data_IF_838973510078
#
_entry.id   IF_838973510078
#
_cell.length_a   1.000
_cell.length_b   1.000
_cell.length_c   1.000
_cell.angle_alpha   90.00
_cell.angle_beta   90.00
_cell.angle_gamma   90.00
#
_symmetry.space_group_name_H-M   'P 1'
#
loop_
_entity.id
_entity.type
_entity.pdbx_description
1 polymer ?
#
# COMPACT_ATOMS: atom_id res chain seq x y z
N UNK A 1 -12.84 0.46 -14.94
CA UNK A 1 -11.25 1.15 -14.36
C UNK A 1 -10.07 0.55 -14.18
N UNK A 2 -10.04 -0.57 -13.47
CA UNK A 2 -8.42 -1.01 -13.28
C UNK A 2 -7.94 -1.12 -14.84
N UNK A 3 -8.79 -1.83 -15.71
CA UNK A 3 -8.15 -2.38 -17.23
C UNK A 3 -8.02 -1.41 -18.12
N UNK A 4 -9.47 -0.27 -17.59
CA UNK A 4 -8.84 0.80 -18.80
C UNK A 4 -7.54 2.17 -17.90
N UNK A 5 -7.51 2.04 -16.91
CA UNK A 5 -5.86 2.59 -16.28
C UNK A 5 -4.86 1.62 -17.04
N UNK A 6 -5.01 0.61 -17.56
CA UNK A 6 -3.79 0.40 -18.23
C UNK A 6 -3.87 0.18 -19.69
N UNK A 7 -5.54 0.25 -20.36
CA UNK A 7 -5.16 0.65 -21.41
C UNK A 7 -5.16 2.07 -21.81
N UNK A 8 -4.82 2.90 -21.11
CA UNK A 8 -4.66 4.39 -21.34
C UNK A 8 -3.56 4.54 -20.68
N UNK A 9 -2.49 3.42 -19.99
CA UNK A 9 -1.01 4.16 -19.88
C UNK A 9 0.01 4.30 -20.81
N UNK A 10 0.49 5.49 -20.80
CA UNK A 10 1.43 5.51 -21.83
C UNK A 10 2.38 4.78 -21.45
N UNK A 11 3.20 4.29 -22.70
CA UNK A 11 4.30 3.15 -23.18
C UNK A 11 5.31 4.22 -23.44
N UNK A 12 6.65 4.64 -22.62
CA UNK A 12 7.48 5.15 -22.91
C UNK A 12 9.21 4.34 -22.92
N UNK A 13 10.30 4.87 -24.06
CA UNK A 13 11.63 3.97 -24.28
C UNK A 13 12.42 3.58 -22.82
N UNK A 14 12.11 2.42 -22.90
CA UNK A 14 13.52 1.58 -21.67
C UNK A 14 14.49 1.27 -22.05
N UNK A 15 15.18 2.03 -23.50
CA UNK A 15 16.42 0.69 -24.07
C UNK A 15 17.71 0.89 -23.48
N UNK A 16 17.81 1.46 -22.39
CA UNK A 16 19.20 1.59 -21.21
C UNK A 16 18.85 0.34 -20.36
N UNK A 17 17.90 0.10 -20.04
CA UNK A 17 17.34 -1.22 -19.19
C UNK A 17 17.55 -2.68 -19.70
N UNK A 18 17.24 -2.70 -21.07
CA UNK A 18 17.41 -3.77 -21.94
C UNK A 18 18.55 -4.30 -22.36
N UNK A 19 19.44 -3.41 -22.20
CA UNK A 19 21.12 -3.29 -22.86
C UNK A 19 21.58 -4.99 -22.44
N UNK A 20 22.42 -5.94 -23.40
CA UNK A 20 23.31 -6.91 -22.91
C UNK A 20 23.70 -6.55 -21.47
N UNK A 21 24.90 -5.52 -21.23
CA UNK A 21 25.43 -5.50 -20.09
C UNK A 21 24.45 -4.95 -18.62
N UNK A 22 23.30 -4.82 -19.05
CA UNK A 22 22.22 -4.30 -17.58
C UNK A 22 20.88 -5.69 -17.42
N UNK A 23 21.54 -6.97 -18.14
CA UNK A 23 20.52 -7.76 -18.52
C UNK A 23 20.51 -8.41 -16.52
N UNK A 24 21.83 -8.62 -15.99
CA UNK A 24 22.02 -9.27 -14.62
C UNK A 24 21.59 -8.14 -13.49
N UNK A 25 20.99 -6.85 -13.73
CA UNK A 25 20.67 -5.61 -12.64
C UNK A 25 19.56 -5.21 -12.84
N UNK A 26 17.98 -6.40 -13.80
CA UNK A 26 17.09 -6.25 -13.06
C UNK A 26 16.67 -7.78 -12.60
N UNK A 27 15.98 -7.32 -11.77
CA UNK A 27 14.94 -8.81 -10.79
C UNK A 27 14.23 -9.09 -12.23
N UNK A 28 13.14 -8.87 -12.64
CA UNK A 28 12.36 -9.05 -13.73
C UNK A 28 12.74 -8.92 -15.72
N UNK A 29 12.54 -9.56 -16.05
CA UNK A 29 12.74 -9.01 -17.47
C UNK A 29 11.49 -8.27 -18.02
N UNK A 30 10.43 -7.96 -17.14
CA UNK A 30 9.37 -7.50 -17.86
C UNK A 30 8.58 -6.25 -17.38
N UNK A 31 9.73 -6.11 -16.20
CA UNK A 31 9.57 -4.71 -15.14
C UNK A 31 11.01 -3.60 -15.77
N UNK A 32 11.19 -2.68 -15.99
CA UNK A 32 12.35 -1.90 -16.11
C UNK A 32 11.62 -0.45 -16.27
N UNK A 33 12.64 0.53 -15.93
CA UNK A 33 12.37 1.70 -15.99
C UNK A 33 12.98 2.41 -17.19
N UNK A 34 11.80 3.90 -17.22
CA UNK A 34 12.00 4.39 -18.33
C UNK A 34 13.37 5.00 -18.52
N UNK A 35 13.68 5.48 -20.10
CA UNK A 35 14.88 6.04 -19.98
C UNK A 35 14.98 7.35 -19.55
N UNK A 36 13.38 8.27 -19.95
CA UNK A 36 13.94 9.36 -19.67
C UNK A 36 13.47 9.72 -17.84
N UNK A 37 13.02 8.55 -16.90
CA UNK A 37 12.71 9.22 -15.21
C UNK A 37 13.62 8.20 -14.96
N UNK A 38 14.25 7.28 -15.45
CA UNK A 38 15.28 5.73 -14.81
C UNK A 38 16.64 7.21 -13.99
N UNK A 39 16.66 7.02 -12.76
CA UNK A 39 17.83 6.96 -11.72
C UNK A 39 19.08 6.86 -12.72
N UNK A 40 19.77 7.26 -12.64
CA UNK A 40 21.53 7.40 -12.97
C UNK A 40 22.50 7.58 -11.87
N UNK A 41 23.46 6.61 -11.72
CA UNK A 41 24.23 6.76 -11.31
C UNK A 41 25.76 7.50 -11.36
N UNK A 42 26.19 8.36 -10.63
CA UNK A 42 27.42 9.36 -11.00
C UNK A 42 28.64 8.75 -10.80
N UNK A 43 28.78 7.49 -9.51
CA UNK A 43 29.86 7.15 -9.12
C UNK A 43 29.87 5.74 -9.56
N UNK A 44 29.85 4.95 -10.51
CA UNK A 44 29.89 3.78 -10.93
C UNK A 44 29.90 3.88 -12.61
N UNK A 45 31.20 2.96 -12.59
CA UNK A 45 31.50 2.88 -14.26
C UNK A 45 29.97 2.50 -15.26
N UNK A 46 29.24 2.12 -15.00
CA UNK A 46 27.89 1.89 -14.89
C UNK A 46 26.48 2.40 -14.28
N UNK A 47 26.03 3.03 -15.09
CA UNK A 47 24.83 4.00 -14.67
C UNK A 47 23.98 3.92 -14.46
N UNK A 48 23.52 2.61 -14.67
CA UNK A 48 22.15 2.16 -14.09
C UNK A 48 21.63 1.14 -13.15
N UNK A 49 20.90 2.19 -13.04
CA UNK A 49 19.57 1.01 -11.80
C UNK A 49 18.53 0.95 -12.12
N UNK A 50 17.50 -0.39 -11.63
CA UNK A 50 16.41 -0.08 -11.80
C UNK A 50 15.39 0.33 -10.50
N UNK A 51 15.49 1.80 -11.04
CA UNK A 51 14.67 2.44 -10.17
C UNK A 51 14.47 3.67 -11.23
N UNK A 52 13.31 4.59 -11.03
CA UNK A 52 13.06 5.85 -11.75
C UNK A 52 12.13 6.40 -10.49
N UNK A 53 12.80 7.76 -10.51
CA UNK A 53 12.22 9.14 -10.31
C UNK A 53 10.62 9.46 -10.75
N UNK A 54 9.87 9.36 -9.77
CA UNK A 54 8.37 9.80 -9.78
C UNK A 54 8.19 11.14 -9.19
N UNK A 55 7.49 12.07 -9.87
CA UNK A 55 7.32 13.52 -9.63
C UNK A 55 6.07 13.89 -9.94
N UNK A 56 5.23 14.39 -8.39
CA UNK A 56 4.20 14.57 -8.14
C UNK A 56 3.64 16.02 -8.34
N UNK A 57 4.38 17.19 -9.56
CA UNK A 57 4.26 17.98 -9.03
C UNK A 57 3.46 19.27 -8.36
N UNK A 58 2.31 18.32 -8.67
CA UNK A 58 0.58 19.09 -7.78
C UNK A 58 0.72 19.06 -6.38
N UNK A 59 0.75 17.55 -6.20
CA UNK A 59 1.34 16.94 -4.19
C UNK A 59 2.39 17.89 -4.16
N UNK A 60 3.57 18.54 -4.76
CA UNK A 60 5.11 18.78 -4.64
C UNK A 60 5.80 17.49 -4.09
N UNK A 61 5.40 16.23 -4.14
CA UNK A 61 6.46 15.46 -3.80
C UNK A 61 6.85 14.26 -4.97
N UNK A 62 7.86 13.68 -4.54
CA UNK A 62 8.89 13.19 -5.21
C UNK A 62 9.03 11.55 -4.72
N UNK A 63 8.86 10.83 -5.27
CA UNK A 63 9.33 9.55 -4.91
C UNK A 63 11.11 8.69 -5.96
N UNK A 64 11.72 7.92 -5.46
CA UNK A 64 12.37 7.00 -5.92
C UNK A 64 12.13 5.58 -6.07
N UNK A 65 11.11 5.08 -7.14
CA UNK A 65 10.02 3.52 -7.09
C UNK A 65 11.50 2.34 -7.55
N UNK A 66 12.03 1.74 -6.95
CA UNK A 66 13.02 1.00 -6.85
C UNK A 66 12.54 -0.49 -7.09
N UNK A 67 13.21 -1.67 -7.54
CA UNK A 67 12.99 -2.82 -7.73
C UNK A 67 13.84 -3.19 -6.13
N UNK A 68 13.91 -4.21 -5.54
CA UNK A 68 14.53 -4.74 -4.36
C UNK A 68 15.44 -5.62 -4.94
N UNK A 69 16.63 -4.88 -4.35
CA UNK A 69 18.04 -5.11 -5.01
C UNK A 69 18.02 -6.52 -4.76
N UNK A 70 18.79 -6.64 -5.89
CA UNK A 70 19.29 -7.67 -6.14
C UNK A 70 20.99 -8.03 -5.25
N UNK A 71 21.69 -9.22 -4.78
CA UNK A 71 23.00 -9.83 -3.89
C UNK A 71 24.17 -8.39 -4.60
N UNK A 72 24.09 -8.48 -6.68
CA UNK A 72 24.93 -7.12 -6.86
C UNK A 72 24.84 -6.44 -7.16
N UNK A 73 23.58 -5.71 -6.57
CA UNK A 73 23.10 -4.56 -6.48
C UNK A 73 22.97 -3.76 -5.64
N UNK A 74 23.33 -3.87 -4.47
CA UNK A 74 22.97 -3.61 -3.37
C UNK A 74 24.04 -2.53 -2.74
N UNK A 75 25.21 -2.56 -3.33
CA UNK A 75 26.12 -1.20 -3.57
C UNK A 75 25.58 0.01 -4.23
N UNK A 76 25.16 -0.64 -5.63
CA UNK A 76 24.13 0.62 -6.10
C UNK A 76 23.19 1.19 -5.51
N UNK A 77 22.47 0.27 -4.79
CA UNK A 77 20.97 0.98 -4.07
C UNK A 77 21.42 1.48 -3.23
N UNK A 78 22.61 1.55 -2.14
CA UNK A 78 23.00 2.49 -1.09
C UNK A 78 23.36 3.62 -1.91
N UNK A 79 24.41 3.85 -2.97
CA UNK A 79 25.36 4.45 -4.04
C UNK A 79 24.04 5.81 -4.50
N UNK A 80 22.35 4.68 -4.88
CA UNK A 80 21.87 5.64 -5.10
C UNK A 80 21.12 6.68 -4.27
N UNK A 81 21.52 5.97 -2.97
CA UNK A 81 20.72 6.65 -1.74
C UNK A 81 21.17 7.80 -1.13
N UNK A 82 22.87 7.30 -1.55
CA UNK A 82 23.64 8.43 -1.19
C UNK A 82 23.60 9.76 -2.22
N UNK A 83 23.82 9.65 -3.55
CA UNK A 83 23.81 10.52 -4.12
C UNK A 83 22.54 11.13 -4.44
N UNK A 84 21.33 11.02 -4.41
CA UNK A 84 19.87 11.19 -4.59
C UNK A 84 19.60 11.77 -3.01
N UNK A 85 20.56 12.11 -2.17
CA UNK A 85 20.36 12.53 -0.64
C UNK A 85 18.89 12.34 0.05
N UNK A 86 18.56 10.80 -0.27
CA UNK A 86 17.53 10.27 0.45
C UNK A 86 17.93 9.77 2.09
N UNK A 87 16.72 10.59 2.97
CA UNK A 87 16.67 10.05 4.36
C UNK A 87 16.19 9.39 4.80
N UNK A 88 14.93 8.40 3.93
CA UNK A 88 14.40 7.47 4.32
C UNK A 88 13.87 6.02 3.24
N UNK A 89 14.24 4.51 3.95
CA UNK A 89 14.02 3.97 2.90
C UNK A 89 12.54 3.29 3.06
N UNK A 90 11.56 2.82 2.51
CA UNK A 90 10.26 2.06 2.41
C UNK A 90 10.35 1.23 1.74
N UNK A 91 10.44 -0.45 2.89
CA UNK A 91 10.72 -1.86 1.85
C UNK A 91 9.42 -2.30 2.78
N UNK A 92 8.98 -2.56 1.20
CA UNK A 92 7.06 -3.15 1.27
C UNK A 92 7.10 -4.83 1.31
N UNK A 93 8.11 -5.55 1.00
CA UNK A 93 8.35 -6.58 1.48
C UNK A 93 8.75 -7.39 2.45
N UNK A 94 8.64 -8.87 2.33
CA UNK A 94 9.84 -9.86 2.97
C UNK A 94 11.18 -10.02 1.91
N UNK A 95 11.79 -10.45 2.32
CA UNK A 95 13.36 -10.89 1.91
C UNK A 95 13.08 -12.34 0.96
N UNK A 96 12.16 -13.36 1.77
CA UNK A 96 11.73 -14.32 1.23
C UNK A 96 10.35 -14.42 1.57
N UNK A 97 9.33 -14.67 0.12
CA UNK A 97 7.80 -14.35 0.00
C UNK A 97 7.21 -15.87 -0.59
N UNK A 98 6.56 -17.30 -0.10
CA UNK A 98 6.01 -18.23 -1.21
C UNK A 98 7.61 -18.98 -1.53
N UNK A 99 8.61 -19.29 -0.69
CA UNK A 99 9.23 -19.68 -0.88
C UNK A 99 10.43 -18.99 -1.85
N UNK A 100 10.24 -18.16 -1.76
CA UNK A 100 11.16 -17.68 -3.07
C UNK A 100 11.87 -15.63 -2.57
N UNK A 101 13.21 -15.55 -3.05
CA UNK A 101 13.82 -14.12 -2.62
C UNK A 101 13.15 -13.48 -3.37
N UNK A 102 12.77 -12.78 -2.85
CA UNK A 102 11.69 -11.23 -3.62
C UNK A 102 13.01 -9.90 -3.41
N UNK A 103 13.87 -10.01 -2.34
CA UNK A 103 14.93 -8.38 -2.58
C UNK A 103 16.20 -9.68 -1.53
N UNK A 104 17.08 -9.20 -1.86
CA UNK A 104 18.54 -9.45 -1.23
C UNK A 104 18.81 -8.80 0.30
N UNK A 105 19.24 -9.53 1.08
CA UNK A 105 19.62 -8.96 2.30
C UNK A 105 20.83 -7.65 2.31
N UNK A 106 20.09 -6.56 2.32
CA UNK A 106 20.82 -5.25 1.72
C UNK A 106 21.33 -4.20 2.92
N UNK A 107 20.98 -4.74 4.12
CA UNK A 107 21.15 -3.81 5.46
C UNK A 107 21.46 -4.98 6.41
N UNK A 108 22.69 -4.45 7.29
CA UNK A 108 22.77 -5.93 8.44
C UNK A 108 21.75 -6.08 9.53
N UNK A 109 21.80 -7.45 9.90
CA UNK A 109 20.69 -7.44 10.65
C UNK A 109 21.52 -7.90 12.79
N UNK A 110 20.63 -7.30 13.03
CA UNK A 110 21.35 -6.81 14.90
C UNK A 110 22.36 -8.43 15.12
N UNK A 111 22.69 -9.51 14.70
CA UNK A 111 23.48 -10.52 14.90
C UNK A 111 25.15 -9.88 13.72
N UNK A 112 24.81 -9.23 12.75
CA UNK A 112 26.01 -8.79 12.32
C UNK A 112 26.39 -7.53 11.84
N UNK A 113 25.73 -6.45 12.61
CA UNK A 113 25.74 -5.28 12.96
C UNK A 113 26.08 -4.52 11.98
N UNK A 114 26.92 -4.73 11.20
CA UNK A 114 27.16 -4.09 9.91
C UNK A 114 27.48 -4.73 8.08
N UNK A 115 27.21 -4.07 7.41
CA UNK A 115 27.48 -4.88 5.90
C UNK A 115 28.37 -3.72 5.08
N UNK A 116 29.55 -4.68 4.72
CA UNK A 116 30.35 -3.61 3.66
C UNK A 116 29.73 -3.59 2.42
N UNK A 117 29.97 -2.83 1.56
CA UNK A 117 29.57 -2.13 -0.10
C UNK A 117 30.89 -2.00 -1.00
N UNK A 118 31.85 -2.66 -0.90
CA UNK A 118 33.57 -2.15 -1.37
C UNK A 118 33.21 -1.88 -2.90
N UNK A 119 32.36 -2.16 -3.60
CA UNK A 119 32.20 -1.70 -5.09
C UNK A 119 31.86 -0.62 -5.08
N UNK A 120 31.06 0.20 -4.02
CA UNK A 120 30.55 1.77 -4.47
C UNK A 120 31.21 2.00 -3.08
N UNK A 121 31.82 1.33 -2.26
CA UNK A 121 32.29 2.23 -1.09
C UNK A 121 31.56 2.51 0.43
N UNK A 122 31.05 1.99 0.47
CA UNK A 122 30.14 1.66 1.51
C UNK A 122 30.02 0.63 2.59
N UNK A 123 29.66 1.78 3.74
CA UNK A 123 29.59 0.58 4.78
C UNK A 123 28.19 1.07 5.53
N UNK A 124 27.09 0.20 6.05
CA UNK A 124 26.11 0.43 6.49
C UNK A 124 26.15 -0.25 8.14
N UNK A 125 26.04 0.83 8.68
CA UNK A 125 25.88 0.10 10.24
C UNK A 125 24.13 0.25 11.26
N UNK A 126 23.96 -0.74 11.71
CA UNK A 126 22.77 -0.87 12.31
C UNK A 126 22.62 0.17 13.68
N UNK A 127 22.18 1.12 13.80
CA UNK A 127 21.95 1.87 14.97
C UNK A 127 21.07 1.66 15.87
N UNK A 128 19.90 1.69 15.57
CA UNK A 128 18.61 0.82 16.49
C UNK A 128 18.15 -0.45 15.58
N UNK A 129 16.81 -0.84 16.12
CA UNK A 129 15.61 -1.65 15.37
C UNK A 129 14.68 -1.31 16.41
N UNK A 130 13.22 -0.97 15.22
CA UNK A 130 12.47 -1.17 16.40
C UNK A 130 11.12 -2.14 15.95
N UNK A 131 10.89 -2.62 16.53
CA UNK A 131 9.64 -3.98 15.80
C UNK A 131 8.20 -3.62 16.69
N UNK A 132 7.17 -3.62 15.51
CA UNK A 132 5.90 -3.44 15.42
C UNK A 132 5.08 -4.64 15.15
N UNK A 133 4.29 -4.21 15.61
CA UNK A 133 3.46 -6.03 14.73
C UNK A 133 3.36 -6.15 13.24
N UNK A 134 3.15 -5.20 12.22
CA UNK A 134 3.27 -4.54 11.02
C UNK A 134 4.18 -4.28 10.11
N UNK A 135 4.79 -3.76 11.27
CA UNK A 135 6.39 -3.25 10.15
C UNK A 135 7.63 -2.90 11.18
N UNK A 136 9.06 -3.01 11.02
CA UNK A 136 10.10 -2.68 11.57
C UNK A 136 10.27 -1.01 11.57
N UNK A 137 11.13 -0.61 12.31
CA UNK A 137 11.74 1.06 12.12
C UNK A 137 13.23 0.86 12.48
N UNK A 138 13.81 1.10 11.32
CA UNK A 138 15.58 1.34 11.74
C UNK A 138 16.29 2.00 11.77
N UNK A 139 17.40 2.68 12.51
CA UNK A 139 18.17 3.90 12.21
C UNK A 139 19.61 2.85 11.58
N UNK A 140 19.64 2.99 10.27
CA UNK A 140 20.66 2.99 9.63
C UNK A 140 22.01 4.30 10.03
N UNK A 141 23.36 3.91 9.79
CA UNK A 141 24.42 5.05 9.29
C UNK A 141 24.77 4.44 7.84
N UNK A 142 24.93 5.25 6.85
CA UNK A 142 25.61 5.08 5.92
C UNK A 142 27.15 5.62 6.09
N UNK A 143 28.00 5.09 6.03
CA UNK A 143 29.09 6.14 5.95
C UNK A 143 29.93 5.76 4.74
N UNK A 144 30.25 6.91 3.82
CA UNK A 144 31.07 7.26 2.56
C UNK A 144 32.54 6.76 3.33
N UNK A 145 33.01 5.24 2.62
CA UNK A 145 34.85 4.95 2.80
C UNK A 145 35.68 5.68 2.14
N UNK A 146 35.55 6.48 1.29
CA UNK A 146 36.15 7.32 0.21
C UNK A 146 36.51 8.64 1.05
N UNK A 147 34.88 9.24 1.47
CA UNK A 147 35.19 10.37 1.90
C UNK A 147 35.08 10.74 3.70
N UNK A 148 34.46 9.46 3.98
CA UNK A 148 34.79 9.70 5.86
C UNK A 148 33.44 10.02 6.38
N UNK A 149 32.45 10.97 5.30
CA UNK A 149 31.04 11.05 5.70
C UNK A 149 30.01 9.93 6.23
N UNK A 150 29.59 10.14 7.14
CA UNK A 150 28.49 9.53 7.42
C UNK A 150 27.16 10.05 7.58
N UNK A 151 25.90 9.07 6.99
CA UNK A 151 24.44 10.02 7.13
C UNK A 151 23.59 9.17 7.48
N UNK A 152 22.89 9.49 8.52
CA UNK A 152 21.54 8.83 9.00
C UNK A 152 20.36 8.32 8.48
N UNK A 153 20.17 7.40 8.11
CA UNK A 153 19.05 6.32 7.03
C UNK A 153 17.88 6.00 7.87
N UNK A 154 16.84 6.14 7.85
CA UNK A 154 15.02 5.55 8.37
C UNK A 154 15.19 4.57 7.14
N UNK A 155 14.77 3.33 8.16
CA UNK A 155 14.55 1.91 7.13
C UNK A 155 13.48 1.63 7.91
N UNK A 156 12.45 1.90 7.22
CA UNK A 156 10.56 1.74 7.52
C UNK A 156 10.13 0.30 6.79
N UNK A 157 10.18 -0.93 7.02
CA UNK A 157 10.16 -1.82 6.54
C UNK A 157 8.25 -2.91 7.19
N UNK A 158 7.22 -2.62 6.06
CA UNK A 158 6.22 -3.34 5.96
C UNK A 158 6.16 -4.37 6.20
N UNK A 159 5.87 -5.43 7.28
CA UNK A 159 6.33 -6.82 7.26
C UNK A 159 5.22 -7.85 6.95
N UNK A 160 4.16 -7.43 7.51
CA UNK A 160 3.10 -8.38 7.21
C UNK A 160 2.11 -7.80 5.98
N UNK A 161 2.60 -7.18 4.50
CA UNK A 161 1.90 -7.10 3.40
C UNK A 161 2.42 -8.05 2.42
N UNK A 162 1.47 -8.95 2.54
CA UNK A 162 1.45 -9.83 1.46
C UNK A 162 1.23 -9.96 -0.07
N UNK A 163 2.66 -10.71 -0.92
CA UNK A 163 2.64 -10.42 -2.20
C UNK A 163 1.67 -10.53 -2.68
N UNK A 164 0.96 -10.21 -3.87
CA UNK A 164 -0.29 -9.59 -4.87
C UNK A 164 -1.41 -9.20 -4.07
N UNK A 165 -1.40 -8.86 -3.09
CA UNK A 165 -2.76 -8.75 -1.61
C UNK A 165 -2.92 -7.43 -1.28
N UNK A 166 -3.34 -6.97 -0.24
CA UNK A 166 -3.59 -5.78 0.22
C UNK A 166 -3.41 -5.90 2.09
N UNK A 167 -2.71 -4.91 2.46
CA UNK A 167 -2.87 -4.84 4.11
C UNK A 167 -4.55 -5.15 4.62
N UNK A 168 -4.09 -5.81 5.89
CA UNK A 168 -5.68 -6.26 6.28
C UNK A 168 -6.45 -4.98 6.74
N UNK A 169 -5.36 -4.12 7.05
CA UNK A 169 -6.28 -3.15 7.27
C UNK A 169 -6.02 -1.46 7.11
N UNK A 170 -6.52 -0.40 6.99
CA UNK A 170 -6.06 0.74 6.39
C UNK A 170 -5.19 1.17 7.19
N UNK A 171 -5.74 1.25 8.46
CA UNK A 171 -4.89 1.91 9.63
C UNK A 171 -3.72 1.36 10.03
N UNK A 172 -3.06 -0.17 9.86
CA UNK A 172 -1.86 -0.24 10.23
C UNK A 172 -1.20 0.68 8.95
N UNK A 173 -1.88 0.40 7.42
CA UNK A 173 -0.83 1.21 6.51
C UNK A 173 -1.00 2.82 6.81
N UNK A 174 -1.52 3.11 7.27
CA UNK A 174 -1.81 4.84 7.33
C UNK A 174 -0.60 4.96 8.54
N UNK A 175 -1.12 4.22 9.38
CA UNK A 175 -0.10 4.65 10.79
C UNK A 175 1.19 4.38 10.47
N UNK A 176 1.56 3.62 9.42
CA UNK A 176 3.41 3.33 8.87
C UNK A 176 3.04 4.79 7.80
N UNK A 177 2.54 4.80 6.79
CA UNK A 177 2.13 6.24 6.18
C UNK A 177 2.55 7.87 6.90
N UNK A 178 2.11 7.96 8.14
CA UNK A 178 2.41 9.35 8.69
C UNK A 178 3.70 9.46 9.03
N UNK A 179 4.63 8.71 9.28
CA UNK A 179 6.17 8.47 9.59
C UNK A 179 7.23 8.66 9.07
N UNK A 180 6.86 9.11 7.17
CA UNK A 180 7.95 9.32 6.44
C UNK A 180 8.43 10.72 5.43
N UNK A 181 9.56 10.93 5.46
CA UNK A 181 9.48 12.10 4.36
C UNK A 181 9.90 11.72 2.37
N UNK A 182 10.86 12.44 2.13
CA UNK A 182 10.82 12.05 0.73
C UNK A 182 11.59 10.98 0.14
N UNK A 183 11.43 9.64 -0.01
CA UNK A 183 11.97 8.36 -0.11
C UNK A 183 12.15 7.49 -1.04
N UNK A 184 12.79 6.88 -1.05
CA UNK A 184 13.18 5.86 -1.62
C UNK A 184 12.20 4.49 -1.50
N UNK A 185 11.27 4.30 -2.24
CA UNK A 185 10.63 3.55 -2.03
C UNK A 185 10.47 2.05 -3.25
N UNK A 186 10.83 0.67 -2.24
CA UNK A 186 10.70 -0.36 -3.00
C UNK A 186 9.73 -1.55 -2.21
N UNK A 187 9.17 -2.80 -3.10
CA UNK A 187 9.05 -4.00 -3.10
C UNK A 187 9.95 -5.22 -3.54
N UNK A 188 9.45 -5.95 -4.22
CA UNK A 188 9.80 -7.08 -5.24
C UNK A 188 10.29 -6.29 -6.42
N UNK A 189 9.19 -6.25 -7.38
CA UNK A 189 9.36 -5.14 -8.99
C UNK A 189 9.29 -3.98 -9.11
N UNK A 190 8.57 -3.07 -7.43
CA UNK A 190 9.04 -1.57 -7.80
C UNK A 190 7.84 -0.77 -7.87
N UNK A 191 6.90 -2.46 -8.18
CA UNK A 191 5.21 -1.26 -8.96
C UNK A 191 4.00 -1.79 -8.69
N UNK A 192 3.78 -3.27 -7.64
CA UNK A 192 2.28 -3.60 -7.16
C UNK A 192 2.92 -2.29 -6.02
N UNK A 193 2.86 -2.73 -4.59
CA UNK A 193 3.06 -2.53 -3.36
C UNK A 193 3.55 -0.93 -3.32
N UNK A 194 4.87 -0.63 -4.03
CA UNK A 194 5.21 0.17 -4.03
C UNK A 194 4.12 1.49 -4.84
N UNK A 195 3.70 1.34 -5.62
CA UNK A 195 2.45 2.47 -6.31
C UNK A 195 1.04 2.00 -5.43
N UNK A 196 0.98 1.37 -4.84
CA UNK A 196 -0.20 1.80 -3.57
C UNK A 196 0.41 2.63 -3.32
N UNK A 197 1.32 2.52 -2.42
CA UNK A 197 1.69 3.55 -1.41
C UNK A 197 1.43 4.55 -1.93
N UNK A 198 2.98 5.16 -3.14
CA UNK A 198 3.18 6.29 -3.62
C UNK A 198 1.94 7.05 -3.83
N UNK A 199 0.56 6.29 -4.59
CA UNK A 199 -0.75 6.45 -4.94
C UNK A 199 -1.58 7.21 -3.72
N UNK A 200 -1.49 6.36 -2.50
CA UNK A 200 -2.25 6.99 -1.10
C UNK A 200 -1.23 7.99 -0.41
N UNK A 201 -0.25 7.87 -0.56
CA UNK A 201 0.45 9.38 -0.44
C UNK A 201 0.05 10.80 -0.62
N UNK A 202 0.41 10.78 -2.09
CA UNK A 202 0.24 11.72 -3.06
C UNK A 202 -1.39 12.20 -3.33
N UNK A 203 -2.25 11.05 -3.04
CA UNK A 203 -3.54 11.74 -2.22
C UNK A 203 -4.09 12.25 -1.76
N UNK A 204 -3.35 11.86 -0.25
CA UNK A 204 -3.96 12.38 1.09
C UNK A 204 -3.04 13.72 1.09
N UNK A 205 -1.91 13.97 0.33
CA UNK A 205 -1.74 15.54 0.51
C UNK A 205 -2.75 16.35 -0.44
N UNK A 206 -2.60 15.76 -1.49
CA UNK A 206 -3.68 16.67 -2.28
C UNK A 206 -5.32 16.79 -1.85
N UNK A 207 -5.66 15.60 -1.11
CA UNK A 207 -6.98 15.92 -0.26
C UNK A 207 -7.05 16.80 0.66
N UNK A 208 -5.86 17.31 1.41
CA UNK A 208 -5.95 18.61 2.09
C UNK A 208 -5.95 19.88 0.70
N UNK A 209 -5.58 19.38 -0.23
CA UNK A 209 -5.78 20.83 -1.39
C UNK A 209 -6.50 20.65 -2.20
N UNK A 210 -7.86 20.21 -2.05
CA UNK A 210 -9.33 20.07 -2.86
C UNK A 210 -9.09 18.99 -3.80
N UNK A 211 -10.50 18.68 -3.58
CA UNK A 211 -11.30 16.74 -3.80
C UNK A 211 -11.32 16.80 -5.62
N UNK A 212 -10.66 16.20 -6.16
CA UNK A 212 -10.66 15.85 -7.68
C UNK A 212 -9.32 14.91 -8.38
N UNK A 213 -9.55 13.50 -8.00
CA UNK A 213 -8.60 13.26 -9.29
C UNK A 213 -7.93 11.96 -8.92
N UNK A 214 -8.41 10.78 -8.15
CA UNK A 214 -7.77 9.72 -7.81
C UNK A 214 -7.53 8.98 -8.43
N UNK A 215 -7.94 9.06 -10.01
CA UNK A 215 -8.13 8.26 -11.27
C UNK A 215 -7.28 8.61 -12.12
N UNK A 216 -6.57 10.41 -12.08
CA UNK A 216 -5.72 10.87 -12.97
C UNK A 216 -4.27 10.76 -12.20
N UNK A 217 -4.25 10.65 -10.46
CA UNK A 217 -2.91 10.74 -10.15
C UNK A 217 -2.21 9.56 -10.38
N UNK A 218 -2.86 8.04 -10.56
CA UNK A 218 -2.67 6.77 -11.09
C UNK A 218 -1.63 6.70 -12.47
N UNK A 219 -2.84 7.15 -13.54
CA UNK A 219 -2.22 7.62 -14.72
C UNK A 219 -1.13 8.46 -14.97
N UNK A 220 -0.90 9.40 -13.99
CA UNK A 220 0.48 10.51 -13.74
C UNK A 220 1.54 9.38 -13.55
N UNK A 221 1.43 8.91 -12.59
CA UNK A 221 2.32 8.47 -11.89
C UNK A 221 3.07 7.27 -12.74
N UNK A 222 2.41 6.45 -13.67
CA UNK A 222 2.42 5.57 -14.74
C UNK A 222 3.31 6.14 -15.97
N UNK A 223 3.07 7.66 -16.03
CA UNK A 223 4.53 8.05 -17.27
C UNK A 223 5.78 7.67 -16.71
N UNK A 224 5.69 8.21 -15.21
CA UNK A 224 6.88 7.57 -15.05
C UNK A 224 7.54 6.38 -14.43
N UNK A 225 7.13 4.80 -14.20
CA UNK A 225 7.06 4.20 -13.84
C UNK A 225 6.33 3.21 -14.56
N UNK A 226 6.40 2.24 -15.53
CA UNK A 226 5.67 0.98 -15.77
C UNK A 226 5.17 0.37 -14.64
N UNK A 227 3.76 -0.19 -14.99
CA UNK A 227 2.73 -1.12 -14.16
C UNK A 227 2.42 -0.81 -12.98
N UNK A 228 2.61 0.75 -12.48
CA UNK A 228 2.33 0.98 -11.15
C UNK A 228 0.99 0.23 -10.74
N UNK A 229 0.68 0.09 -9.32
CA UNK A 229 -0.64 -0.86 -9.15
C UNK A 229 -0.95 -1.71 -10.38
N UNK A 230 -0.59 -3.30 -9.52
CA UNK A 230 -0.60 -4.55 -10.41
C UNK A 230 -1.92 -5.37 -10.53
N UNK A 231 -3.17 -5.03 -9.43
CA UNK A 231 -4.26 -5.84 -9.08
C UNK A 231 -5.50 -4.48 -9.07
N UNK A 232 -7.16 -5.27 -9.52
CA UNK A 232 -7.79 -4.37 -9.06
C UNK A 232 -7.55 -3.81 -6.92
N UNK A 233 -7.53 -5.05 -6.61
CA UNK A 233 -7.71 -5.07 -5.18
C UNK A 233 -6.98 -4.10 -4.69
N UNK A 234 -5.25 -4.01 -5.15
CA UNK A 234 -4.52 -3.00 -4.48
C UNK A 234 -5.09 -1.90 -5.19
N UNK A 235 -5.97 -1.09 -6.18
CA UNK A 235 -6.40 -0.14 -6.48
C UNK A 235 -7.64 0.41 -5.70
N UNK A 236 -8.26 -1.15 -5.39
CA UNK A 236 -9.83 -0.60 -4.61
C UNK A 236 -9.21 -0.26 -2.96
N UNK A 237 -7.82 -0.84 -2.42
CA UNK A 237 -7.27 -0.88 -1.28
C UNK A 237 -6.75 0.50 -1.22
N UNK A 238 -6.06 1.27 -2.45
CA UNK A 238 -6.10 2.56 -2.59
C UNK A 238 -6.81 3.77 -1.96
N UNK A 239 -8.04 3.64 -2.90
CA UNK A 239 -9.32 4.54 -2.51
C UNK A 239 -9.84 4.30 -0.88
N UNK A 240 -9.81 2.90 -0.45
CA UNK A 240 -9.87 2.68 0.91
C UNK A 240 -9.38 3.94 1.98
N UNK A 241 -8.18 3.47 1.95
CA UNK A 241 -7.12 3.99 2.95
C UNK A 241 -7.11 5.98 2.47
N UNK A 242 -7.55 6.35 1.12
CA UNK A 242 -7.17 7.69 1.16
C UNK A 242 -8.70 7.98 1.63
N UNK A 243 -9.88 7.14 1.50
CA UNK A 243 -11.00 7.54 2.37
C UNK A 243 -10.67 7.52 3.70
N UNK A 244 -10.37 6.70 4.42
CA UNK A 244 -9.87 6.36 5.64
C UNK A 244 -9.03 7.10 6.05
N UNK A 245 -7.84 7.97 5.32
CA UNK A 245 -6.89 8.80 5.93
C UNK A 245 -7.61 10.07 5.58
N UNK A 246 -8.56 10.28 4.50
CA UNK A 246 -8.93 11.65 4.75
C UNK A 246 -9.87 11.93 5.68
N UNK A 247 -10.63 11.35 6.45
CA UNK A 247 -11.28 11.14 7.59
C UNK A 247 -10.42 11.62 8.65
N UNK A 248 -8.95 10.98 8.84
CA UNK A 248 -7.91 11.23 10.02
C UNK A 248 -7.20 13.30 9.89
N UNK A 249 -7.26 13.51 8.15
CA UNK A 249 -6.58 14.68 8.19
C UNK A 249 -7.54 16.04 8.49
N UNK A 250 -8.77 15.76 8.06
CA UNK A 250 -10.13 16.28 7.49
C UNK A 250 -10.94 16.29 8.86
N UNK A 251 -10.49 16.85 10.10
CA UNK A 251 -11.73 16.21 11.13
C UNK A 251 -12.93 17.17 11.46
N UNK A 252 -13.33 18.00 10.64
CA UNK A 252 -14.63 18.75 10.47
C UNK A 252 -15.79 18.96 9.24
N UNK A 253 -15.16 18.06 8.89
CA UNK A 253 -16.25 18.20 6.99
C UNK A 253 -17.23 16.59 7.20
N UNK A 254 -17.11 15.85 8.03
CA UNK A 254 -17.95 14.27 7.81
C UNK A 254 -19.06 14.58 9.01
N UNK A 255 -19.03 15.42 10.06
CA UNK A 255 -19.89 15.91 11.19
C UNK A 255 -20.89 16.59 11.05
N UNK A 256 -20.67 16.97 9.75
CA UNK A 256 -22.01 18.10 9.81
C UNK A 256 -23.05 17.79 8.40
N UNK A 257 -23.82 17.12 9.22
CA UNK A 257 -25.20 16.19 8.34
C UNK A 257 -25.67 15.25 9.60
N UNK A 258 -25.72 15.79 10.46
CA UNK A 258 -27.18 14.96 11.71
C UNK A 258 -26.94 16.20 12.78
N UNK A 259 -27.55 17.56 12.74
CA UNK A 259 -28.44 18.06 13.70
C UNK A 259 -29.35 17.42 14.05
N UNK A 260 -29.52 16.81 15.66
CA UNK A 260 -30.81 16.27 16.30
C UNK A 260 -31.66 17.15 16.13
N UNK A 261 -32.82 16.94 15.49
CA UNK A 261 -33.82 18.09 16.51
C UNK A 261 -34.14 18.33 17.56
N UNK A 262 -33.56 19.37 18.34
CA UNK A 262 -34.13 19.71 19.62
C UNK A 262 -35.46 20.13 19.68
N UNK A 263 -36.31 19.36 20.49
CA UNK A 263 -37.30 19.92 21.03
C UNK A 263 -36.94 20.42 22.05
N UNK A 264 -37.24 22.51 21.85
CA UNK A 264 -37.55 22.88 22.44
C UNK A 264 -37.33 24.48 21.86
N UNK A 265 -38.24 24.89 21.19
CA UNK A 265 -38.95 26.09 21.03
C UNK A 265 -40.33 26.55 21.17
N UNK A 266 -40.95 26.40 22.53
CA UNK A 266 -42.32 26.74 22.94
C UNK A 266 -43.14 27.68 22.53
N UNK A 267 -43.78 27.98 21.14
CA UNK A 267 -44.90 28.88 20.92
C UNK A 267 -46.01 28.99 21.76
N UNK A 268 -46.55 30.01 22.17
CA UNK A 268 -48.11 29.64 23.05
C UNK A 268 -48.91 29.49 22.13
N UNK A 269 -50.21 28.37 22.18
CA UNK A 269 -51.44 28.58 21.82
C UNK A 269 -52.05 29.28 20.74
N UNK A 270 -52.15 29.03 19.54
CA UNK A 270 -52.84 29.29 18.73
C UNK A 270 -54.19 28.10 18.55
N UNK A 271 -55.23 28.53 18.81
CA UNK A 271 -56.64 27.33 18.43
C UNK A 271 -56.56 26.78 17.09
N UNK A 272 -56.92 25.60 17.11
CA UNK A 272 -56.78 24.92 15.78
C UNK A 272 -57.98 25.09 14.69
N UNK A 273 -57.58 25.34 13.54
CA UNK A 273 -58.35 25.39 12.71
C UNK A 273 -59.57 24.76 12.34
N UNK A 274 -60.54 24.84 12.12
CA UNK A 274 -61.84 24.12 11.98
C UNK A 274 -61.54 22.71 10.81
N UNK A 275 -61.93 21.35 11.03
CA UNK A 275 -61.60 20.54 10.22
C UNK A 275 -62.64 21.12 8.50
N UNK A 276 -62.11 20.60 7.78
CA UNK A 276 -62.55 20.74 6.26
C UNK A 276 -63.70 19.37 6.23
N UNK A 277 -64.57 19.63 5.53
CA UNK A 277 -65.54 18.92 4.93
C UNK A 277 -65.82 17.39 4.28
N UNK A 278 -66.06 16.40 4.87
CA UNK A 278 -65.81 14.72 4.47
C UNK A 278 -66.93 14.32 3.47
N UNK A 279 -66.25 14.34 2.21
CA UNK A 279 -67.75 13.49 1.44
C UNK A 279 -68.07 12.11 1.63
N UNK A 280 -68.76 12.14 1.74
CA UNK A 280 -69.45 9.87 2.22
C UNK A 280 -68.94 9.21 1.05
N UNK A 281 -68.59 7.87 1.81
CA UNK A 281 -68.97 7.27 0.94
C UNK A 281 -68.81 5.78 1.71
N UNK A 282 -70.06 5.01 1.89
CA UNK A 282 -69.82 3.44 2.65
C UNK A 282 -69.21 2.48 1.96
N UNK A 283 -68.67 1.05 2.56
CA UNK A 283 -69.09 0.02 2.32
C UNK A 283 -67.70 -1.00 3.01
N UNK A 284 -68.18 -1.52 4.38
CA UNK A 284 -68.52 -2.84 4.70
C UNK A 284 -67.74 -3.72 3.80
N UNK A 285 -67.35 -5.01 4.49
CA UNK A 285 -67.66 -5.81 6.22
C UNK A 285 -66.09 -7.06 6.12
N UNK A 286 -65.97 -7.11 7.32
CA UNK A 286 -65.98 -8.17 7.88
C UNK A 286 -64.76 -9.16 8.08
N UNK A 287 -63.58 -10.09 9.16
CA UNK A 287 -63.34 -10.86 9.40
C UNK A 287 -64.32 -12.08 9.32
N UNK A 288 -64.21 -13.25 9.23
CA UNK A 288 -63.21 -13.85 10.73
C UNK A 288 -61.76 -15.18 10.61
N UNK A 289 -61.41 -14.92 11.97
CA UNK A 289 -60.53 -15.96 12.88
C UNK A 289 -60.23 -17.71 11.99
N UNK A 290 -59.20 -17.93 11.76
CA UNK A 290 -59.37 -19.77 12.70
C UNK A 290 -57.74 -19.87 13.89
N UNK A 291 -57.72 -20.24 14.36
CA UNK A 291 -56.46 -20.85 15.15
C UNK A 291 -56.39 -22.29 15.08
N UNK A 292 -54.66 -22.45 15.44
CA UNK A 292 -54.94 -23.57 15.84
C UNK A 292 -53.09 -24.83 15.23
N UNK A 293 -52.39 -25.43 16.02
CA UNK A 293 -51.40 -26.13 15.66
C UNK A 293 -51.09 -27.10 14.46
N UNK A 294 -50.04 -27.15 14.60
CA UNK A 294 -49.05 -28.55 14.77
C UNK A 294 -47.90 -28.57 14.87
N UNK A 295 -46.75 -28.88 15.74
CA UNK A 295 -46.01 -30.32 15.92
C UNK A 295 -44.50 -29.65 14.85
N UNK A 296 -43.29 -29.91 15.42
CA UNK A 296 -42.13 -30.34 15.60
C UNK A 296 -41.87 -31.40 14.28
N UNK A 297 -40.61 -30.84 13.35
CA UNK A 297 -40.04 -31.86 13.19
C UNK A 297 -38.50 -30.67 13.15
N UNK A 298 -37.52 -31.97 13.34
CA UNK A 298 -35.95 -31.58 14.38
C UNK A 298 -35.06 -32.21 12.90
N UNK A 299 -34.37 -31.32 12.75
CA UNK A 299 -33.26 -31.41 11.59
C UNK A 299 -32.45 -30.56 11.50
N UNK A 300 -30.98 -30.51 12.49
CA UNK A 300 -30.40 -29.36 12.21
C UNK A 300 -28.59 -29.63 13.06
N UNK A 301 -28.46 -31.06 12.84
CA UNK A 301 -27.19 -30.96 13.89
C UNK A 301 -26.69 -32.26 13.23
N UNK A 302 -26.93 -32.66 11.78
CA UNK A 302 -25.54 -33.77 11.44
C UNK A 302 -25.08 -33.43 10.10
N UNK A 303 -24.06 -32.43 10.04
CA UNK A 303 -23.01 -31.65 9.04
C UNK A 303 -21.61 -31.39 9.41
N UNK A 304 -21.28 -32.00 10.97
CA UNK A 304 -19.80 -31.44 10.73
C UNK A 304 -19.06 -32.36 12.00
N UNK A 305 -19.43 -34.03 11.17
CA UNK A 305 -18.44 -34.80 12.24
C UNK A 305 -17.58 -35.77 11.08
N UNK A 306 -17.58 -35.36 9.57
CA UNK A 306 -17.19 -35.86 8.61
C UNK A 306 -16.14 -35.58 8.22
N UNK A 307 -14.95 -34.75 8.40
CA UNK A 307 -13.95 -33.98 7.90
C UNK A 307 -12.96 -34.14 9.04
N UNK A 308 -13.17 -34.71 10.23
CA UNK A 308 -11.78 -34.78 10.65
C UNK A 308 -11.35 -36.16 10.74
N UNK A 309 -11.37 -37.24 10.30
CA UNK A 309 -11.39 -38.65 10.24
C UNK A 309 -10.18 -38.67 9.09
N UNK A 310 -9.95 -37.75 8.01
CA UNK A 310 -9.57 -38.12 7.05
C UNK A 310 -7.90 -37.50 6.91
N UNK A 311 -7.15 -36.93 7.82
CA UNK A 311 -6.30 -36.24 7.94
C UNK A 311 -5.08 -37.03 9.04
N UNK A 312 -5.60 -37.92 9.64
CA UNK A 312 -4.63 -39.03 10.64
C UNK A 312 -4.20 -40.07 9.85
N UNK A 313 -4.79 -40.58 9.03
CA UNK A 313 -4.02 -42.05 8.22
C UNK A 313 -3.13 -41.91 6.77
N UNK A 314 -2.84 -40.53 7.05
CA UNK A 314 -1.89 -40.16 5.86
C UNK A 314 0.17 -40.07 5.97
N UNK A 315 0.32 -40.50 7.85
CA UNK A 315 1.66 -39.85 8.18
C UNK A 315 2.16 -41.25 8.85
N UNK A 316 1.48 -42.70 8.84
CA UNK A 316 1.98 -44.18 9.28
C UNK A 316 2.53 -44.61 8.51
N UNK A 317 2.90 -44.37 7.18
CA UNK A 317 3.79 -45.24 6.04
C UNK A 317 5.02 -44.22 5.28
N UNK A 318 5.59 -43.88 6.15
CA UNK A 318 7.37 -44.10 5.36
C UNK A 318 8.50 -44.08 6.70
N UNK A 319 8.49 -45.09 7.21
CA UNK A 319 9.42 -45.43 8.75
C UNK A 319 9.27 -46.64 8.45
N UNK A 320 9.77 -47.70 7.60
CA UNK A 320 10.46 -49.07 7.75
C UNK A 320 11.10 -49.18 6.53
#
# INVERSE_FOLDING_TARGET
MFVEIRNQASEYPYKVAKLPLNRNLNRYRDVSPYDHSRVKLENSENDYINASLVMMEEAKRAYILSQGPLRNTCGHFWLMIWEQCTKAVIMLNRIIEKGTEKCAQYWPTPKDKEMHFPDTGFVVHLMSEEVQICYTIRVLELRNTKTGESREIYHFHYTSWPDFGVPESPGSFLDFLFRHGPSVVHCSAGIGRSGTFALVDTCLVLTGSVISGHSEGATNMREYRMGLIQTADQLRFSYMAVIEGAKLILPNSFTQKQKPISTDDLEPDLPPPPPPPRPHHTLKTAMPASQDNSIIDNSGHIRKRQREERIAAQHRKSSR
#
